data_IF_855033222847
#
_entry.id   IF_855033222847
#
_cell.length_a   1.000
_cell.length_b   1.000
_cell.length_c   1.000
_cell.angle_alpha   90.00
_cell.angle_beta   90.00
_cell.angle_gamma   90.00
#
_symmetry.space_group_name_H-M   'P 1'
#
loop_
_entity.id
_entity.type
_entity.pdbx_description
1 polymer ?
#
# COMPACT_ATOMS: atom_id res chain seq x y z
N UNK A 1 -22.37 70.66 -35.84
CA UNK A 1 -21.64 71.76 -37.01
C UNK A 1 -20.38 71.41 -36.10
N UNK A 2 -19.54 70.44 -36.32
CA UNK A 2 -18.07 70.00 -36.59
C UNK A 2 -17.20 71.15 -35.70
N UNK A 3 -16.74 71.15 -34.80
CA UNK A 3 -14.94 71.39 -35.46
C UNK A 3 -14.30 70.34 -34.69
N UNK A 4 -13.39 69.80 -34.98
CA UNK A 4 -12.12 68.46 -34.40
C UNK A 4 -10.64 69.51 -34.56
N UNK A 5 -10.52 68.87 -33.32
CA UNK A 5 -8.67 68.32 -33.60
C UNK A 5 -7.80 68.43 -32.14
N UNK A 6 -7.52 66.99 -32.16
CA UNK A 6 -6.03 66.39 -32.40
C UNK A 6 -4.96 66.81 -31.86
N UNK A 7 -4.35 66.73 -30.93
CA UNK A 7 -3.33 64.69 -31.14
C UNK A 7 -2.25 64.65 -29.56
N UNK A 8 -2.11 63.60 -28.99
CA UNK A 8 -1.06 62.70 -28.58
C UNK A 8 -0.82 63.76 -27.61
N UNK A 9 -0.06 62.91 -26.38
CA UNK A 9 1.24 61.84 -26.03
C UNK A 9 1.07 60.77 -25.18
N UNK A 10 1.63 59.70 -25.53
CA UNK A 10 2.38 58.61 -25.04
C UNK A 10 1.86 57.90 -23.49
N UNK A 11 1.71 56.61 -23.53
CA UNK A 11 1.42 55.66 -22.48
C UNK A 11 2.76 55.55 -21.87
N UNK A 12 2.83 55.30 -20.62
CA UNK A 12 3.45 54.39 -19.56
C UNK A 12 2.59 53.87 -18.74
N UNK A 13 2.57 52.39 -18.65
CA UNK A 13 1.96 51.21 -17.78
C UNK A 13 2.81 51.31 -16.59
N UNK A 14 2.40 51.09 -15.12
CA UNK A 14 2.42 50.12 -13.87
C UNK A 14 1.86 51.38 -12.54
N UNK A 15 1.39 50.19 -11.80
CA UNK A 15 1.21 49.36 -10.88
C UNK A 15 0.14 49.26 -9.92
N UNK A 16 -1.51 48.35 -9.70
CA UNK A 16 -1.68 48.57 -8.70
C UNK A 16 -1.47 48.52 -7.61
N UNK A 17 -1.11 49.21 -6.67
CA UNK A 17 -0.90 48.89 -4.82
C UNK A 17 -0.86 47.08 -3.94
N UNK A 18 0.13 47.26 -3.33
CA UNK A 18 0.29 46.46 -2.39
C UNK A 18 0.46 47.06 -0.77
N UNK A 19 -0.29 46.77 -0.22
CA UNK A 19 -0.53 47.28 1.45
C UNK A 19 0.20 45.95 2.14
N UNK A 20 1.23 46.77 2.87
CA UNK A 20 2.16 45.96 4.07
C UNK A 20 1.27 45.91 5.26
N UNK A 21 0.82 45.37 5.85
CA UNK A 21 0.24 45.07 7.21
C UNK A 21 1.00 43.94 7.83
N UNK A 22 1.97 43.84 8.38
CA UNK A 22 2.14 43.17 9.96
C UNK A 22 1.48 42.51 10.55
N UNK A 23 0.44 41.13 10.64
CA UNK A 23 1.73 40.37 11.55
C UNK A 23 1.64 39.65 12.75
N UNK A 24 0.12 38.84 12.45
CA UNK A 24 0.26 37.92 13.70
C UNK A 24 -0.04 36.77 13.10
N UNK A 25 0.88 35.25 12.57
CA UNK A 25 0.35 34.12 12.31
C UNK A 25 0.58 33.46 13.73
N UNK A 26 -1.08 33.45 13.70
CA UNK A 26 -1.29 31.96 15.17
C UNK A 26 -0.94 30.85 14.18
N UNK A 27 0.02 30.16 14.59
CA UNK A 27 0.58 28.43 14.23
C UNK A 27 -0.51 27.86 15.04
N UNK A 28 -1.69 27.43 14.01
CA UNK A 28 -2.61 26.53 14.98
C UNK A 28 -1.72 24.99 14.87
N UNK A 29 -0.44 25.04 15.68
CA UNK A 29 -0.59 24.00 16.20
C UNK A 29 -1.18 22.83 16.49
N UNK A 30 -2.45 21.82 15.97
CA UNK A 30 -3.02 21.05 16.48
C UNK A 30 -2.00 19.99 17.13
N UNK A 31 -2.34 19.99 18.50
CA UNK A 31 -1.86 18.53 18.76
C UNK A 31 -2.24 17.41 17.86
N UNK A 32 -1.46 17.13 16.59
CA UNK A 32 -1.60 15.59 16.05
C UNK A 32 -1.57 14.72 17.84
N UNK A 33 -2.80 14.55 17.78
CA UNK A 33 -2.59 13.43 18.97
C UNK A 33 -2.79 12.14 17.96
N UNK A 34 -1.10 12.10 17.78
CA UNK A 34 -0.35 10.94 17.33
C UNK A 34 -1.08 9.77 18.19
N UNK A 35 -2.25 9.04 17.94
CA UNK A 35 -2.74 8.22 18.54
C UNK A 35 -1.45 7.00 18.23
N UNK A 36 -0.39 6.69 19.47
CA UNK A 36 0.21 5.57 19.10
C UNK A 36 -0.72 4.47 18.36
N UNK A 37 -0.34 4.40 17.20
CA UNK A 37 -0.58 3.46 15.79
C UNK A 37 -0.71 2.13 16.87
N UNK A 38 -1.50 1.82 17.16
CA UNK A 38 -1.76 0.10 18.13
C UNK A 38 -1.03 -0.76 17.29
N UNK A 39 0.34 -0.92 18.32
CA UNK A 39 1.30 -1.62 17.93
C UNK A 39 0.26 -2.72 17.55
N UNK A 40 1.23 -2.94 15.97
CA UNK A 40 0.60 -4.27 15.54
C UNK A 40 0.34 -4.92 16.13
N UNK A 41 -0.81 -5.92 16.33
CA UNK A 41 -1.38 -7.05 17.13
C UNK A 41 0.16 -7.57 17.66
N UNK A 42 0.62 -8.01 18.66
CA UNK A 42 2.38 -8.54 18.56
C UNK A 42 1.90 -9.73 17.81
N UNK A 43 2.77 -9.80 16.84
CA UNK A 43 2.32 -10.91 16.11
C UNK A 43 2.36 -12.27 16.73
N UNK A 44 1.15 -12.80 16.81
CA UNK A 44 0.44 -13.95 16.74
C UNK A 44 1.23 -14.90 16.20
N UNK A 45 1.85 -16.19 17.03
CA UNK A 45 2.62 -16.89 16.36
C UNK A 45 1.87 -18.08 15.70
N UNK A 46 0.22 -17.72 15.52
CA UNK A 46 -0.62 -18.27 14.25
C UNK A 46 -1.06 -17.57 13.07
N UNK A 47 -0.74 -16.68 12.48
CA UNK A 47 -0.97 -16.19 11.40
C UNK A 47 0.43 -16.44 10.14
N UNK A 48 0.22 -16.57 8.91
CA UNK A 48 1.14 -16.67 7.97
C UNK A 48 1.38 -15.19 7.64
N UNK A 49 2.82 -14.76 7.92
CA UNK A 49 3.41 -13.71 7.25
C UNK A 49 4.41 -13.54 6.21
N UNK A 50 4.36 -12.73 5.33
CA UNK A 50 5.51 -12.88 4.14
C UNK A 50 5.28 -11.05 3.65
N UNK A 51 6.55 -10.81 2.95
CA UNK A 51 6.57 -9.82 2.39
C UNK A 51 7.08 -9.67 1.20
N UNK A 52 6.33 -8.31 0.59
CA UNK A 52 6.47 -8.67 -0.89
C UNK A 52 7.19 -6.88 -0.97
N UNK A 53 7.39 -6.99 -2.59
CA UNK A 53 7.93 -5.84 -2.89
C UNK A 53 7.04 -5.69 -4.24
N UNK A 54 6.21 -4.75 -4.87
CA UNK A 54 5.36 -4.68 -5.54
C UNK A 54 5.72 -3.88 -6.53
N UNK A 55 7.09 -3.27 -6.16
CA UNK A 55 8.18 -2.49 -7.66
C UNK A 55 8.71 -3.42 -8.61
N UNK A 56 8.67 -5.15 -7.59
CA UNK A 56 9.16 -5.90 -8.41
C UNK A 56 8.26 -6.61 -10.09
N UNK A 57 8.64 -7.03 -11.04
CA UNK A 57 7.87 -7.22 -12.47
C UNK A 57 6.76 -8.27 -11.91
N UNK A 58 5.78 -7.54 -12.49
CA UNK A 58 4.54 -8.21 -12.61
C UNK A 58 3.43 -7.54 -13.18
N UNK A 59 2.13 -7.85 -12.91
CA UNK A 59 0.95 -7.47 -13.34
C UNK A 59 0.05 -5.33 -13.48
N UNK A 60 0.92 -5.07 -12.48
CA UNK A 60 1.23 -3.86 -11.84
C UNK A 60 1.98 -3.41 -9.96
N UNK A 61 2.12 -2.22 -10.31
CA UNK A 61 3.20 -1.97 -9.27
C UNK A 61 2.64 -1.31 -8.05
N UNK A 62 1.28 -1.35 -8.11
CA UNK A 62 0.51 -1.10 -6.40
C UNK A 62 -0.52 -2.15 -6.12
N UNK A 63 -0.06 -3.43 -6.73
CA UNK A 63 -0.98 -4.56 -5.60
C UNK A 63 0.23 -5.76 -5.56
N UNK A 64 -0.50 -6.72 -5.27
CA UNK A 64 -0.20 -8.18 -4.88
C UNK A 64 -1.32 -9.03 -4.90
N UNK A 65 -1.11 -10.07 -6.43
CA UNK A 65 -2.40 -11.04 -5.77
C UNK A 65 -2.04 -12.06 -4.65
N UNK A 66 -2.73 -12.38 -3.41
CA UNK A 66 -2.77 -13.48 -3.29
C UNK A 66 -3.13 -14.92 -3.28
N UNK A 67 -2.25 -15.79 -4.15
CA UNK A 67 -3.03 -16.66 -4.78
C UNK A 67 -3.66 -17.95 -3.73
N UNK A 68 -4.31 -18.37 -4.26
CA UNK A 68 -5.10 -19.41 -4.04
C UNK A 68 -5.26 -20.83 -5.08
N UNK A 69 -5.49 -22.28 -4.50
CA UNK A 69 -6.06 -23.39 -5.26
C UNK A 69 -6.64 -24.02 -4.56
N UNK A 70 -7.78 -24.61 -5.19
CA UNK A 70 -9.03 -25.40 -4.59
C UNK A 70 -9.98 -24.49 -3.70
N UNK A 71 -10.49 -25.45 -2.72
CA UNK A 71 -11.22 -24.94 -1.40
C UNK A 71 -10.81 -25.26 -0.31
N UNK A 72 -11.29 -24.76 0.62
CA UNK A 72 -10.82 -25.56 1.93
C UNK A 72 -10.21 -24.06 2.58
N UNK A 73 -10.94 -22.36 2.42
CA UNK A 73 -9.72 -21.36 2.33
C UNK A 73 -11.13 -20.52 3.21
N UNK A 74 -10.72 -20.15 4.58
CA UNK A 74 -11.72 -19.53 5.15
C UNK A 74 -10.55 -18.08 6.07
N UNK A 75 -10.27 -17.12 5.68
CA UNK A 75 -8.98 -16.49 6.34
C UNK A 75 -9.53 -15.39 6.02
N UNK A 76 -8.48 -14.43 6.89
CA UNK A 76 -8.71 -12.91 7.18
C UNK A 76 -7.19 -12.04 6.31
N UNK A 77 -7.13 -11.21 5.88
CA UNK A 77 -5.73 -10.73 5.80
C UNK A 77 -5.65 -9.17 6.27
N UNK A 78 -4.63 -9.11 6.40
CA UNK A 78 -4.37 -7.70 6.60
C UNK A 78 -3.00 -7.17 5.66
N UNK A 79 -3.38 -6.25 4.53
CA UNK A 79 -2.38 -6.21 3.66
C UNK A 79 -1.38 -5.20 3.64
N UNK A 80 -0.85 -4.90 4.84
CA UNK A 80 0.12 -3.97 5.32
C UNK A 80 0.98 -4.44 6.60
N UNK A 81 0.34 -5.12 7.52
CA UNK A 81 0.33 -5.14 8.98
C UNK A 81 0.18 -3.76 9.78
N UNK A 82 -0.83 -3.47 9.42
CA UNK A 82 -1.37 -2.28 10.13
C UNK A 82 -1.82 -2.16 11.33
N UNK A 83 -2.30 -3.74 11.40
CA UNK A 83 -3.64 -3.69 12.46
C UNK A 83 -4.84 -3.62 12.32
N UNK A 84 -5.50 -3.20 10.65
CA UNK A 84 -6.88 -2.86 10.46
C UNK A 84 -7.05 -4.35 9.41
N UNK A 85 -7.57 -5.13 9.03
CA UNK A 85 -8.03 -5.86 8.40
C UNK A 85 -8.93 -5.55 7.44
N UNK A 86 -8.39 -5.63 5.62
CA UNK A 86 -8.80 -5.59 4.58
C UNK A 86 -10.04 -6.30 4.07
N UNK A 87 -10.16 -7.76 4.57
CA UNK A 87 -11.40 -8.64 4.29
C UNK A 87 -10.99 -10.00 5.35
N UNK A 88 -12.20 -10.17 5.55
CA UNK A 88 -12.16 -11.44 6.19
C UNK A 88 -13.18 -12.25 5.40
N UNK A 89 -13.11 -13.72 5.99
CA UNK A 89 -14.12 -15.13 5.54
C UNK A 89 -13.76 -15.31 4.30
N UNK A 90 -12.41 -15.22 3.59
CA UNK A 90 -12.06 -15.25 1.86
C UNK A 90 -11.85 -16.40 1.82
N UNK A 91 -12.71 -16.94 1.00
CA UNK A 91 -12.35 -18.79 0.50
C UNK A 91 -11.74 -18.75 -1.02
N UNK A 92 -11.45 -17.74 -1.85
CA UNK A 92 -10.36 -17.48 -2.86
C UNK A 92 -9.68 -16.61 -2.60
N UNK A 93 -8.90 -16.53 -4.25
CA UNK A 93 -7.38 -15.63 -4.26
C UNK A 93 -8.21 -14.18 -3.63
N UNK A 94 -7.18 -13.63 -3.01
CA UNK A 94 -7.50 -11.51 -3.16
C UNK A 94 -6.37 -10.76 -3.45
N UNK A 95 -6.71 -9.59 -3.94
CA UNK A 95 -5.87 -8.58 -4.53
C UNK A 95 -5.79 -7.82 -2.96
N UNK A 96 -4.23 -7.50 -2.53
CA UNK A 96 -4.02 -6.11 -1.52
C UNK A 96 -3.47 -4.79 -2.81
N UNK A 97 -4.41 -4.24 -2.40
CA UNK A 97 -4.29 -2.90 -3.31
C UNK A 97 -3.94 -1.74 -2.51
N UNK A 98 -2.72 -0.94 -3.04
CA UNK A 98 -2.18 -0.22 -2.51
C UNK A 98 -1.93 1.34 -3.18
N UNK A 99 -2.26 2.60 -2.71
CA UNK A 99 -2.16 3.58 -2.98
C UNK A 99 -0.99 4.19 -4.06
N UNK A 100 0.43 3.51 -3.50
CA UNK A 100 1.96 3.49 -3.36
C UNK A 100 2.82 2.35 -3.97
N UNK A 101 3.26 2.36 -4.78
CA UNK A 101 4.28 1.19 -5.16
C UNK A 101 5.86 1.06 -4.20
N UNK A 102 5.48 -0.24 -3.12
CA UNK A 102 6.31 -0.14 -1.91
C UNK A 102 6.25 -1.90 -1.64
N UNK A 103 7.11 -1.52 -0.74
CA UNK A 103 7.40 -3.15 0.34
C UNK A 103 6.37 -3.14 1.54
N UNK A 104 5.93 -4.34 1.01
CA UNK A 104 4.51 -4.14 2.12
C UNK A 104 4.45 -5.99 3.06
N UNK A 105 4.75 -6.06 4.04
CA UNK A 105 4.11 -7.08 4.93
C UNK A 105 2.46 -7.66 5.10
N UNK A 106 2.97 -8.58 5.02
CA UNK A 106 1.08 -9.38 4.49
C UNK A 106 0.97 -10.17 5.77
N UNK A 107 -0.21 -10.30 6.10
CA UNK A 107 -0.48 -11.25 7.56
C UNK A 107 -1.72 -11.85 7.13
N UNK A 108 -1.45 -13.31 7.08
CA UNK A 108 -2.94 -14.34 6.58
C UNK A 108 -3.38 -14.73 8.13
N UNK A 109 -4.42 -15.07 8.77
CA UNK A 109 -4.53 -15.53 9.71
C UNK A 109 -6.01 -16.51 9.31
N UNK A 110 -6.52 -17.23 10.48
CA UNK A 110 -7.59 -18.12 9.54
C UNK A 110 -7.19 -19.26 9.01
N UNK A 111 -8.17 -20.31 7.85
CA UNK A 111 -7.97 -21.16 7.55
C UNK A 111 -7.23 -21.08 6.18
N UNK A 112 -5.70 -21.47 6.06
CA UNK A 112 -5.61 -20.95 4.60
C UNK A 112 -4.47 -22.02 4.68
N UNK A 113 -5.17 -22.73 3.68
CA UNK A 113 -4.15 -24.29 3.36
C UNK A 113 -3.07 -24.05 2.55
N UNK A 114 -2.78 -23.49 1.46
CA UNK A 114 -2.04 -23.46 0.46
C UNK A 114 -1.75 -22.50 -0.74
N UNK A 115 -0.67 -22.00 -0.45
CA UNK A 115 -0.33 -20.67 -1.00
C UNK A 115 0.29 -21.33 -2.53
N UNK A 116 -0.17 -20.65 -3.75
CA UNK A 116 0.24 -21.16 -4.80
C UNK A 116 0.44 -20.45 -5.99
N UNK A 117 1.32 -19.72 -5.82
CA UNK A 117 2.23 -18.84 -7.18
C UNK A 117 2.70 -19.97 -8.37
N UNK A 118 3.02 -21.18 -8.38
CA UNK A 118 2.90 -22.18 -9.63
C UNK A 118 3.31 -21.16 -10.96
N UNK A 119 4.73 -20.72 -10.61
CA UNK A 119 5.34 -19.52 -11.47
C UNK A 119 4.26 -18.63 -12.70
N UNK A 120 3.46 -18.27 -11.81
CA UNK A 120 2.21 -17.74 -12.41
C UNK A 120 2.05 -16.50 -11.36
N UNK A 121 1.33 -14.81 -12.39
CA UNK A 121 1.23 -14.26 -11.56
C UNK A 121 2.53 -13.21 -10.90
N UNK A 122 1.89 -12.99 -9.71
CA UNK A 122 3.03 -11.83 -9.16
C UNK A 122 4.24 -12.61 -8.37
N UNK A 123 4.88 -13.55 -9.08
CA UNK A 123 5.28 -14.67 -8.11
C UNK A 123 7.33 -13.85 -7.71
N UNK A 124 7.54 -13.09 -8.49
CA UNK A 124 8.47 -12.22 -8.83
C UNK A 124 8.41 -11.26 -7.25
N UNK A 125 7.57 -10.68 -6.82
CA UNK A 125 6.98 -9.54 -5.86
C UNK A 125 7.74 -10.10 -4.50
N UNK A 126 7.34 -12.05 -4.80
CA UNK A 126 7.48 -12.54 -3.36
C UNK A 126 9.13 -11.97 -2.64
N UNK A 127 9.45 -11.61 -1.59
CA UNK A 127 10.74 -10.90 -1.36
C UNK A 127 11.23 -11.88 0.21
N UNK A 128 10.32 -12.41 0.97
CA UNK A 128 10.66 -13.07 1.87
C UNK A 128 9.01 -13.93 2.80
N UNK A 129 9.29 -15.71 3.69
CA UNK A 129 8.44 -15.61 4.14
C UNK A 129 8.78 -15.42 5.78
N UNK A 130 8.46 -14.42 6.58
CA UNK A 130 8.66 -13.77 7.72
C UNK A 130 8.14 -14.69 8.64
N UNK A 131 6.96 -15.61 8.72
CA UNK A 131 6.28 -16.61 9.48
C UNK A 131 5.36 -17.31 9.00
N UNK A 132 5.69 -18.74 9.40
CA UNK A 132 5.01 -19.83 9.08
C UNK A 132 3.77 -19.76 9.18
N UNK A 133 3.72 -19.31 10.55
CA UNK A 133 2.41 -19.66 11.79
C UNK A 133 1.68 -21.09 11.73
N UNK A 134 1.21 -21.07 12.34
CA UNK A 134 0.16 -21.95 12.68
C UNK A 134 -0.81 -23.04 11.74
N UNK A 135 -0.80 -22.37 10.19
CA UNK A 135 -1.59 -22.93 9.35
C UNK A 135 -1.56 -24.09 9.09
N UNK A 136 -2.25 -24.74 8.97
CA UNK A 136 -2.46 -26.56 8.15
C UNK A 136 -2.72 -26.40 6.73
N UNK A 137 -1.10 -26.68 6.29
CA UNK A 137 -0.85 -26.84 5.26
C UNK A 137 -1.29 -27.60 4.72
N UNK A 138 -2.46 -27.86 3.64
CA UNK A 138 -2.24 -29.48 2.94
C UNK A 138 -1.14 -29.60 2.14
N UNK A 139 -0.60 -28.34 1.16
CA UNK A 139 0.58 -28.83 0.49
C UNK A 139 0.95 -27.70 0.23
N UNK A 140 2.36 -27.63 0.04
CA UNK A 140 3.47 -26.79 -0.01
C UNK A 140 4.05 -26.76 -1.39
N UNK A 141 3.40 -28.14 -1.94
CA UNK A 141 4.20 -28.13 -3.68
C UNK A 141 3.65 -26.58 -4.79
N UNK A 142 4.52 -26.19 -5.11
CA UNK A 142 4.35 -25.63 -6.12
C UNK A 142 4.19 -24.08 -5.34
N UNK A 143 4.26 -23.74 -4.21
CA UNK A 143 3.89 -22.91 -3.34
C UNK A 143 4.55 -21.94 -4.16
N UNK A 144 5.51 -21.71 -4.08
CA UNK A 144 6.97 -20.16 -4.13
C UNK A 144 7.25 -20.41 -4.98
N UNK A 145 7.19 -21.86 -6.33
CA UNK A 145 7.73 -21.90 -7.56
C UNK A 145 7.72 -20.54 -8.40
N UNK A 146 9.04 -20.78 -8.86
CA UNK A 146 9.04 -18.94 -9.97
C UNK A 146 9.83 -17.80 -8.61
N UNK A 147 9.40 -17.87 -7.59
CA UNK A 147 9.56 -16.51 -6.51
C UNK A 147 11.01 -16.28 -6.77
N UNK A 148 11.62 -16.22 -7.65
CA UNK A 148 13.16 -15.84 -8.26
C UNK A 148 13.76 -15.16 -7.06
N UNK A 149 13.40 -13.73 -6.81
CA UNK A 149 13.50 -12.67 -5.71
C UNK A 149 13.42 -13.25 -4.18
N UNK A 150 12.87 -14.50 -3.95
CA UNK A 150 12.44 -14.80 -2.41
C UNK A 150 13.62 -15.24 -1.75
N UNK A 151 13.96 -14.71 -0.44
CA UNK A 151 14.76 -15.70 0.71
C UNK A 151 14.03 -16.05 2.04
N UNK A 152 14.18 -16.56 2.25
CA UNK A 152 13.59 -17.13 3.80
C UNK A 152 14.42 -16.57 5.12
N UNK A 153 13.79 -15.74 5.82
CA UNK A 153 14.46 -15.29 6.74
C UNK A 153 13.46 -15.88 7.77
N UNK A 154 12.66 -16.67 7.93
CA UNK A 154 12.22 -17.26 8.92
C UNK A 154 12.77 -17.78 10.52
N UNK A 155 12.83 -17.44 11.59
CA UNK A 155 14.04 -17.79 12.74
C UNK A 155 12.60 -18.77 13.64
#
# INVERSE_FOLDING_TARGET
>A
MFDKITKVQKSRLQLKTLAAIFGVLAVFVAPTLYSPKAAADAINDTDFVFTVDTRKPGASDTRFVIPTRGNGYNYTIDCNNDGTVEATAQTGSYTCSYATPGVYTIRIGGVFPEFYLNNSGDKLKMISIDQWGKNKWRSLSAAFYGAANMDVIAT
#
